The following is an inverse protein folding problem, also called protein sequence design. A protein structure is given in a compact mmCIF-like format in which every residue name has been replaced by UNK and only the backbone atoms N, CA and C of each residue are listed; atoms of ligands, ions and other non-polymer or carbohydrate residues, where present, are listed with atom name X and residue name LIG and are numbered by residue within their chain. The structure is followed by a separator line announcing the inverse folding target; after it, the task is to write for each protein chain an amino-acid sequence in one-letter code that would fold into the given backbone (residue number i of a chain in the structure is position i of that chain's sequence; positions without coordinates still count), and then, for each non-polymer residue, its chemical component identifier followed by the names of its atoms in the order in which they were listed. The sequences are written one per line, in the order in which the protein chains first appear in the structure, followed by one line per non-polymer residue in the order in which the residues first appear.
data_IF_912959417082
#
_entry.id   IF_912959417082
#
_cell.length_a   1.000
_cell.length_b   1.000
_cell.length_c   1.000
_cell.angle_alpha   90.00
_cell.angle_beta   90.00
_cell.angle_gamma   90.00
#
_symmetry.space_group_name_H-M   'P 1'
#
loop_
_entity.id
_entity.type
_entity.pdbx_description
1 polymer ?
#
# COMPACT_ATOMS: atom_id res chain seq x y z
N UNK A 1 -13.29 7.06 -55.73
CA UNK A 1 -12.18 7.61 -55.55
C UNK A 1 -12.01 8.46 -54.18
N UNK A 2 -11.32 8.08 -53.38
CA UNK A 2 -10.33 7.10 -53.33
C UNK A 2 -9.55 7.52 -51.56
N UNK A 3 -10.08 6.63 -50.57
CA UNK A 3 -9.67 6.70 -49.43
C UNK A 3 -8.55 6.81 -49.24
N UNK A 4 -7.99 7.78 -48.03
CA UNK A 4 -6.81 8.13 -47.40
C UNK A 4 -6.27 7.76 -46.23
N UNK A 5 -6.27 6.69 -45.68
CA UNK A 5 -6.12 5.94 -43.96
C UNK A 5 -5.41 7.25 -43.46
N UNK A 6 -5.73 7.05 -42.46
CA UNK A 6 -5.53 7.57 -41.19
C UNK A 6 -4.14 6.52 -40.82
N UNK A 7 -2.94 6.58 -40.89
CA UNK A 7 -2.08 5.40 -40.02
C UNK A 7 -1.38 6.35 -38.79
N UNK A 8 -1.76 5.58 -38.08
CA UNK A 8 -1.11 6.53 -36.53
C UNK A 8 0.21 5.82 -36.27
N UNK A 9 0.80 7.07 -36.22
CA UNK A 9 2.58 7.12 -36.36
C UNK A 9 2.55 6.82 -34.64
N UNK A 10 2.62 5.96 -34.18
CA UNK A 10 3.35 5.58 -32.70
C UNK A 10 4.91 5.31 -33.28
N UNK A 11 5.31 6.44 -33.44
CA UNK A 11 6.69 6.11 -33.18
C UNK A 11 7.86 6.41 -31.80
N UNK A 12 7.94 5.60 -31.98
CA UNK A 12 9.10 4.85 -30.80
C UNK A 12 9.92 6.29 -30.77
N UNK A 13 10.01 7.22 -29.66
CA UNK A 13 11.00 8.11 -29.40
C UNK A 13 11.92 7.61 -28.83
N UNK A 14 13.19 6.69 -29.61
CA UNK A 14 14.64 6.73 -28.58
C UNK A 14 15.13 8.20 -27.91
N UNK A 15 15.34 8.27 -26.95
CA UNK A 15 16.46 8.79 -26.83
C UNK A 15 15.95 10.39 -25.67
N UNK A 16 15.10 10.51 -24.98
CA UNK A 16 15.68 11.37 -23.71
C UNK A 16 14.74 10.81 -22.61
N UNK A 17 15.00 10.51 -21.36
CA UNK A 17 14.94 10.46 -20.24
C UNK A 17 13.96 11.41 -19.68
N UNK A 18 12.83 12.07 -20.15
CA UNK A 18 11.95 12.53 -19.76
C UNK A 18 11.45 12.29 -18.72
N UNK A 19 11.18 12.83 -17.85
CA UNK A 19 10.57 12.99 -16.64
C UNK A 19 9.39 13.43 -15.92
N UNK A 20 8.61 12.96 -16.50
CA UNK A 20 7.14 13.59 -16.50
C UNK A 20 6.63 13.87 -15.55
N UNK A 21 7.07 14.03 -14.21
CA UNK A 21 6.91 14.72 -12.92
C UNK A 21 7.73 16.17 -12.98
N UNK A 22 8.43 16.39 -13.69
CA UNK A 22 9.25 17.68 -13.94
C UNK A 22 8.98 18.65 -14.83
N UNK A 23 7.68 18.23 -15.91
CA UNK A 23 7.36 18.95 -17.09
C UNK A 23 6.39 20.19 -16.54
N UNK A 24 5.84 21.09 -16.78
CA UNK A 24 5.28 21.99 -16.84
C UNK A 24 4.17 21.32 -17.41
N UNK A 25 2.98 21.75 -16.13
CA UNK A 25 1.63 21.28 -16.46
C UNK A 25 0.92 22.12 -17.05
N UNK A 26 0.19 21.82 -18.72
CA UNK A 26 0.19 22.85 -19.77
C UNK A 26 -1.48 23.65 -18.94
N UNK A 27 -2.23 23.07 -18.14
CA UNK A 27 -2.95 23.66 -17.29
C UNK A 27 -2.53 24.66 -15.97
N UNK A 28 -1.72 24.51 -15.89
CA UNK A 28 -0.85 25.20 -15.03
C UNK A 28 0.00 26.83 -15.32
N UNK A 29 -0.45 26.83 -16.53
CA UNK A 29 0.22 28.10 -17.13
C UNK A 29 -0.14 29.72 -16.67
N UNK A 30 -0.02 30.17 -16.50
CA UNK A 30 0.17 31.49 -15.60
C UNK A 30 -1.06 31.57 -14.15
N UNK A 31 -1.11 29.93 -13.56
CA UNK A 31 -1.81 29.51 -12.53
C UNK A 31 -2.02 30.78 -10.95
N UNK A 32 -0.43 31.66 -10.89
CA UNK A 32 -0.65 32.44 -9.81
C UNK A 32 -1.04 33.66 -10.24
N UNK A 33 -1.82 33.87 -11.41
CA UNK A 33 -2.27 34.82 -11.52
C UNK A 33 -3.80 34.78 -11.85
N UNK A 34 -4.58 33.35 -11.46
CA UNK A 34 -5.45 33.06 -11.26
C UNK A 34 -6.31 33.21 -9.94
N UNK A 35 -8.00 33.35 -9.96
CA UNK A 35 -8.28 33.58 -8.67
C UNK A 35 -8.16 32.20 -7.82
N UNK A 36 -8.83 32.35 -6.72
CA UNK A 36 -8.35 31.10 -5.67
C UNK A 36 -9.40 30.07 -6.01
N UNK A 37 -10.83 30.20 -6.41
CA UNK A 37 -11.28 29.42 -7.15
C UNK A 37 -10.68 28.58 -8.61
N UNK A 38 -10.39 29.41 -9.03
CA UNK A 38 -10.11 28.58 -10.39
C UNK A 38 -9.16 27.70 -10.06
N UNK A 39 -7.95 28.10 -9.04
CA UNK A 39 -6.88 27.33 -9.02
C UNK A 39 -7.45 25.90 -8.37
N UNK A 40 -8.11 26.11 -7.42
CA UNK A 40 -9.17 24.81 -6.74
C UNK A 40 -9.76 23.70 -7.58
N UNK A 41 -10.43 24.28 -8.68
CA UNK A 41 -10.90 23.63 -9.71
C UNK A 41 -10.42 22.90 -10.79
N UNK A 42 -9.07 23.32 -10.90
CA UNK A 42 -8.02 22.87 -11.32
C UNK A 42 -7.53 21.69 -11.02
N UNK A 43 -7.09 21.88 -9.62
CA UNK A 43 -6.39 21.29 -8.84
C UNK A 43 -7.62 20.11 -8.81
N UNK A 44 -8.14 19.97 -8.51
CA UNK A 44 -9.39 18.93 -8.12
C UNK A 44 -9.69 18.19 -9.07
N UNK A 45 -9.64 18.90 -10.89
CA UNK A 45 -9.88 17.84 -11.51
C UNK A 45 -8.78 17.22 -11.98
N UNK A 46 -7.05 17.49 -11.34
CA UNK A 46 -5.95 16.96 -11.67
C UNK A 46 -6.08 15.95 -10.66
N UNK A 47 -7.05 16.19 -9.76
CA UNK A 47 -6.46 15.00 -8.61
C UNK A 47 -7.71 13.95 -9.11
N UNK A 48 -8.31 13.92 -9.76
CA UNK A 48 -9.04 12.85 -10.68
C UNK A 48 -8.38 12.12 -11.41
N UNK A 49 -7.27 12.71 -12.33
CA UNK A 49 -6.15 12.15 -13.29
C UNK A 49 -5.89 11.03 -12.57
N UNK A 50 -5.28 10.95 -10.98
CA UNK A 50 -4.66 10.12 -10.35
C UNK A 50 -4.82 8.98 -9.82
N UNK A 51 -5.96 9.33 -10.04
CA UNK A 51 -7.42 8.17 -9.65
C UNK A 51 -7.34 7.15 -10.85
N UNK A 52 -7.23 7.86 -11.98
CA UNK A 52 -7.58 7.22 -13.18
C UNK A 52 -5.79 7.00 -13.55
N UNK A 53 -4.85 7.11 -13.59
CA UNK A 53 -3.72 6.41 -13.61
C UNK A 53 -3.72 5.16 -12.59
N UNK A 54 -3.70 5.18 -11.58
CA UNK A 54 -3.72 4.13 -10.74
C UNK A 54 -4.52 2.80 -11.57
N UNK A 55 -5.78 3.32 -12.18
CA UNK A 55 -6.79 2.39 -12.47
C UNK A 55 -5.71 1.63 -14.07
N UNK A 56 -4.80 2.59 -14.39
CA UNK A 56 -4.11 2.37 -15.61
C UNK A 56 -3.37 0.75 -15.05
N UNK A 57 -2.61 1.46 -13.93
CA UNK A 57 -1.29 0.52 -13.33
C UNK A 57 -2.25 -1.20 -12.53
N UNK A 58 -3.25 -1.08 -12.68
CA UNK A 58 -3.97 -2.13 -12.21
C UNK A 58 -3.24 -3.60 -12.23
N UNK A 59 -2.99 -4.45 -13.29
CA UNK A 59 -2.47 -4.91 -13.73
C UNK A 59 -1.19 -4.97 -12.88
N UNK A 60 -0.14 -4.23 -12.52
CA UNK A 60 1.08 -4.24 -11.88
C UNK A 60 0.52 -4.08 -10.28
N UNK A 61 -0.41 -3.75 -10.14
CA UNK A 61 -0.55 -3.56 -8.76
C UNK A 61 -0.95 -4.97 -8.03
N UNK A 62 -1.30 -5.73 -9.24
CA UNK A 62 -2.10 -7.05 -8.66
C UNK A 62 -0.62 -8.27 -8.80
N UNK A 63 -0.03 -7.62 -9.47
CA UNK A 63 0.86 -8.63 -9.62
C UNK A 63 1.92 -8.56 -8.12
N UNK A 64 1.75 -7.20 -7.72
CA UNK A 64 2.70 -6.69 -6.44
C UNK A 64 1.97 -7.71 -5.50
N UNK A 65 0.87 -7.18 -5.74
CA UNK A 65 -0.60 -8.13 -4.07
C UNK A 65 0.29 -9.49 -4.24
N UNK A 66 0.14 -10.22 -5.59
CA UNK A 66 0.20 -11.35 -5.55
C UNK A 66 1.78 -12.04 -4.63
N UNK A 67 2.52 -10.95 -4.57
CA UNK A 67 3.90 -11.17 -4.10
C UNK A 67 3.87 -11.37 -2.90
N UNK A 68 3.19 -9.87 -2.21
CA UNK A 68 2.98 -9.66 -1.38
C UNK A 68 2.25 -10.49 -0.12
N UNK A 69 1.09 -11.36 -0.74
CA UNK A 69 0.45 -12.27 -0.40
C UNK A 69 1.59 -13.49 0.13
N UNK A 70 1.80 -13.83 -0.94
CA UNK A 70 2.92 -14.93 -0.97
C UNK A 70 3.79 -14.96 -0.17
N UNK A 71 4.77 -13.59 0.25
CA UNK A 71 5.78 -13.28 1.21
C UNK A 71 5.50 -13.52 2.34
N UNK A 72 4.12 -12.92 3.06
CA UNK A 72 3.64 -12.57 4.11
C UNK A 72 2.73 -13.93 4.91
N UNK A 73 2.34 -14.61 3.69
CA UNK A 73 1.89 -16.50 4.02
C UNK A 73 3.37 -17.09 4.70
N UNK A 74 4.36 -16.67 4.41
CA UNK A 74 5.79 -17.79 4.10
C UNK A 74 6.45 -17.25 5.12
N UNK A 75 5.97 -16.09 5.91
CA UNK A 75 6.55 -15.38 7.40
C UNK A 75 7.41 -14.39 7.28
N UNK A 76 7.83 -14.03 5.90
CA UNK A 76 8.36 -12.88 5.35
C UNK A 76 7.59 -11.10 5.86
N UNK A 77 8.07 -10.07 5.40
CA UNK A 77 7.93 -9.12 5.72
C UNK A 77 7.86 -8.22 4.22
N UNK A 78 6.62 -7.52 4.25
CA UNK A 78 6.38 -6.42 3.09
C UNK A 78 7.23 -4.75 3.91
N UNK A 79 7.91 -4.69 2.82
CA UNK A 79 9.11 -3.23 3.36
C UNK A 79 8.59 -2.34 2.33
N UNK A 80 7.99 -0.55 2.88
CA UNK A 80 8.62 -0.20 2.04
C UNK A 80 9.58 1.05 2.23
N UNK A 81 10.05 1.38 1.06
CA UNK A 81 11.41 2.32 1.47
C UNK A 81 11.27 3.72 0.44
N UNK A 82 11.21 4.89 0.86
CA UNK A 82 11.03 5.79 -0.04
C UNK A 82 11.92 7.08 0.84
N UNK A 83 11.94 8.38 -0.40
CA UNK A 83 12.40 9.76 0.56
C UNK A 83 11.18 10.29 0.14
N UNK A 84 11.57 11.87 1.23
CA UNK A 84 10.26 12.59 1.54
C UNK A 84 8.82 12.56 1.32
N UNK A 85 8.21 12.58 0.94
CA UNK A 85 6.58 12.18 0.73
C UNK A 85 6.34 10.64 0.37
N UNK A 86 7.19 10.25 -0.24
CA UNK A 86 6.95 9.12 -0.58
C UNK A 86 7.87 8.18 0.23
N UNK A 87 8.55 8.54 1.34
CA UNK A 87 8.96 7.80 2.51
C UNK A 87 7.72 7.46 3.63
N UNK A 88 7.17 9.06 3.74
CA UNK A 88 6.42 9.34 4.93
C UNK A 88 4.91 8.75 4.47
N UNK A 89 4.61 8.70 3.07
CA UNK A 89 3.32 7.64 2.72
C UNK A 89 3.74 6.30 2.90
N UNK A 90 4.76 5.82 2.69
CA UNK A 90 5.13 4.54 3.50
C UNK A 90 5.04 4.14 5.05
N UNK A 91 5.35 4.75 5.53
CA UNK A 91 5.53 4.66 6.54
C UNK A 91 3.97 5.21 7.33
N UNK A 92 2.92 5.98 7.02
CA UNK A 92 2.44 5.91 7.27
C UNK A 92 1.36 4.78 7.28
N UNK A 93 1.50 4.40 5.51
CA UNK A 93 0.13 2.48 5.19
C UNK A 93 0.45 1.73 6.42
N UNK A 94 1.99 2.04 6.73
CA UNK A 94 2.60 0.64 7.30
C UNK A 94 2.49 0.56 9.12
N UNK A 95 2.36 1.67 9.64
CA UNK A 95 1.36 1.80 10.86
C UNK A 95 0.17 1.83 11.23
N UNK A 96 -0.51 1.89 10.07
CA UNK A 96 -1.91 1.55 10.16
C UNK A 96 -2.75 0.40 9.86
N UNK A 97 -1.38 -0.39 9.59
CA UNK A 97 -1.63 -2.23 9.23
C UNK A 97 -1.67 -2.85 10.97
N UNK A 98 -0.77 -2.69 11.75
CA UNK A 98 -0.97 -3.86 12.73
C UNK A 98 -2.37 -3.27 14.13
N UNK A 99 -2.77 -2.24 14.23
CA UNK A 99 -4.10 -1.60 14.61
C UNK A 99 -4.98 -2.02 14.22
N UNK A 100 -5.30 -2.24 12.66
CA UNK A 100 -6.82 -2.34 12.07
C UNK A 100 -6.25 -4.09 11.51
N UNK A 101 -5.62 -4.29 11.38
CA UNK A 101 -5.48 -6.08 11.30
C UNK A 101 -4.97 -6.98 12.22
N UNK A 102 -4.31 -6.30 13.24
CA UNK A 102 -3.87 -7.52 14.69
C UNK A 102 -2.70 -8.46 13.74
N UNK A 103 -1.99 -7.36 13.44
CA UNK A 103 -0.82 -8.50 12.66
C UNK A 103 0.48 -8.12 13.78
N UNK A 104 1.67 -8.60 13.85
CA UNK A 104 2.94 -8.08 14.40
C UNK A 104 3.32 -6.78 13.44
N UNK A 105 4.05 -6.07 14.14
CA UNK A 105 4.69 -4.65 13.42
C UNK A 105 5.42 -5.03 12.49
N UNK A 106 6.06 -6.14 12.37
CA UNK A 106 7.69 -6.35 11.87
C UNK A 106 6.88 -7.02 10.04
N UNK A 107 5.16 -7.11 10.14
CA UNK A 107 4.64 -7.77 9.30
C UNK A 107 4.75 -7.03 8.08
N UNK A 108 4.33 -5.70 8.22
CA UNK A 108 4.79 -3.88 7.14
C UNK A 108 5.28 -2.76 7.56
N UNK A 109 6.64 -2.85 7.15
CA UNK A 109 7.25 -1.94 7.69
C UNK A 109 7.61 -0.87 6.28
N UNK A 110 7.83 0.59 7.67
CA UNK A 110 8.08 1.98 6.34
C UNK A 110 9.28 2.23 6.76
N UNK A 111 10.30 2.76 5.80
CA UNK A 111 11.28 3.18 6.28
C UNK A 111 11.55 4.41 5.28
N UNK A 112 12.35 5.32 5.59
CA UNK A 112 12.39 6.74 5.25
C UNK A 112 13.46 7.72 5.21
N UNK A 113 14.00 8.19 3.98
CA UNK A 113 15.20 8.45 3.94
C UNK A 113 15.53 9.39 4.97
N UNK A 114 16.68 9.57 6.03
CA UNK A 114 16.65 10.24 6.94
C UNK A 114 16.25 10.00 8.52
N UNK A 115 15.54 8.97 8.19
CA UNK A 115 15.26 8.08 9.72
C UNK A 115 13.67 9.57 10.52
N UNK A 116 13.75 9.14 11.68
CA UNK A 116 12.64 9.11 12.58
C UNK A 116 12.34 10.82 12.20
N UNK A 117 13.33 11.57 11.91
CA UNK A 117 13.38 13.14 11.92
C UNK A 117 12.51 13.85 10.68
N UNK A 118 12.78 12.63 9.35
CA UNK A 118 12.34 13.05 8.40
C UNK A 118 10.82 12.77 8.28
N UNK A 119 9.96 12.24 9.14
CA UNK A 119 8.85 12.38 9.15
C UNK A 119 8.05 13.53 9.40
N UNK A 120 8.78 14.55 10.09
CA UNK A 120 8.04 15.49 10.61
C UNK A 120 8.92 17.01 10.11
N UNK A 121 10.25 16.73 9.65
CA UNK A 121 10.94 17.85 8.94
C UNK A 121 11.26 17.86 7.73
N UNK A 122 11.62 18.12 7.22
CA UNK A 122 12.79 18.15 5.71
C UNK A 122 13.98 17.73 5.97
N UNK A 123 14.62 16.47 5.71
CA UNK A 123 15.87 16.11 5.75
C UNK A 123 16.64 16.09 4.15
N UNK A 124 17.43 17.48 4.26
CA UNK A 124 18.17 17.51 2.57
C UNK A 124 18.83 16.51 2.78
N UNK A 125 19.62 16.43 1.39
CA UNK A 125 20.42 15.74 0.91
C UNK A 125 20.10 14.15 1.32
N UNK A 126 19.15 14.04 2.40
CA UNK A 126 19.17 12.42 2.74
C UNK A 126 18.46 11.49 1.68
N UNK A 127 18.17 12.12 0.38
CA UNK A 127 17.55 11.50 -0.94
C UNK A 127 18.29 10.46 -1.85
N UNK A 128 19.39 11.64 -1.64
CA UNK A 128 21.00 10.69 -2.21
C UNK A 128 21.65 10.58 -1.79
N UNK A 129 21.72 9.90 -0.65
CA UNK A 129 22.68 9.18 0.70
C UNK A 129 22.18 7.48 0.38
N UNK A 130 23.06 7.09 -0.68
CA UNK A 130 22.84 5.85 -1.61
C UNK A 130 23.48 4.80 -0.24
N UNK A 131 24.33 4.77 0.36
CA UNK A 131 24.95 4.04 1.51
C UNK A 131 23.99 3.82 2.98
N UNK A 132 23.22 4.85 2.94
CA UNK A 132 22.21 5.15 4.06
C UNK A 132 20.74 3.98 3.09
N UNK A 133 20.62 4.30 1.99
CA UNK A 133 19.59 2.92 1.25
C UNK A 133 19.96 1.56 1.07
N UNK A 134 21.46 1.38 1.42
CA UNK A 134 22.12 0.01 1.29
C UNK A 134 22.17 -0.44 2.91
N UNK A 135 22.19 0.66 3.80
CA UNK A 135 22.17 0.18 5.25
C UNK A 135 21.04 -0.17 5.68
N UNK A 136 19.72 0.38 5.64
CA UNK A 136 18.62 0.40 5.63
C UNK A 136 17.69 -0.65 5.34
N UNK A 137 18.26 -1.57 4.44
CA UNK A 137 17.76 -2.55 3.92
C UNK A 137 18.64 -4.08 4.23
N UNK A 138 19.71 -4.05 4.98
CA UNK A 138 20.90 -4.95 5.36
C UNK A 138 20.37 -5.97 5.71
N UNK A 139 19.02 -6.00 6.61
CA UNK A 139 18.70 -7.01 7.47
C UNK A 139 16.97 -7.90 6.45
N UNK A 140 17.58 -7.66 5.66
CA UNK A 140 16.65 -8.19 4.35
C UNK A 140 16.65 -9.34 3.95
N UNK A 141 16.20 -10.21 3.87
CA UNK A 141 16.21 -11.76 3.53
C UNK A 141 15.45 -12.18 1.79
N UNK A 142 15.55 -13.47 1.66
CA UNK A 142 15.05 -14.00 0.59
C UNK A 142 13.47 -14.02 0.54
N UNK A 143 13.05 -13.95 2.19
CA UNK A 143 11.44 -14.45 2.03
C UNK A 143 10.81 -13.06 2.41
N UNK A 144 11.70 -11.62 2.10
CA UNK A 144 11.29 -9.97 2.38
C UNK A 144 10.81 -9.93 0.65
N UNK A 145 9.60 -8.71 1.00
CA UNK A 145 9.67 -8.06 0.05
C UNK A 145 9.43 -6.30 -0.50
N UNK A 146 10.72 -5.73 -0.79
CA UNK A 146 11.31 -4.29 -0.72
C UNK A 146 10.00 -3.41 -1.93
N UNK A 147 9.40 -2.94 -1.61
CA UNK A 147 8.49 -1.89 -2.24
C UNK A 147 9.44 0.01 -2.47
N UNK A 148 10.26 -0.22 -3.45
CA UNK A 148 11.34 1.16 -3.27
C UNK A 148 9.68 2.19 -3.76
N UNK A 149 9.99 3.04 -3.09
CA UNK A 149 8.88 4.46 -3.76
C UNK A 149 9.71 5.72 -3.95
N UNK A 150 9.34 6.01 -5.75
CA UNK A 150 10.15 6.91 -5.84
C UNK A 150 9.07 7.69 -6.90
N UNK A 151 8.65 8.84 -7.01
CA UNK A 151 8.06 9.34 -7.72
C UNK A 151 8.81 9.76 -9.58
N UNK A 152 9.86 9.59 -9.32
CA UNK A 152 11.05 10.36 -10.39
C UNK A 152 11.03 9.30 -10.54
N UNK A 153 11.00 7.59 -9.61
CA UNK A 153 12.26 6.60 -10.41
C UNK A 153 13.80 6.61 -10.22
N UNK A 154 14.61 7.49 -9.77
CA UNK A 154 15.50 7.62 -9.85
C UNK A 154 16.29 8.10 -8.57
N UNK A 155 15.76 8.26 -7.51
CA UNK A 155 16.21 9.02 -6.66
C UNK A 155 16.88 7.69 -5.57
N UNK A 156 18.18 8.06 -5.16
CA UNK A 156 19.40 7.28 -5.44
C UNK A 156 19.17 6.55 -4.25
N UNK A 157 18.76 6.92 -2.65
CA UNK A 157 18.94 6.04 -1.95
C UNK A 157 18.20 4.61 -2.19
N UNK A 158 16.50 4.81 -2.56
CA UNK A 158 15.54 4.49 -3.52
C UNK A 158 16.38 2.98 -4.09
N UNK A 159 17.09 3.35 -5.32
CA UNK A 159 17.56 2.68 -5.98
C UNK A 159 18.97 1.82 -5.31
N UNK A 160 19.55 2.61 -4.57
CA UNK A 160 20.89 1.60 -3.79
C UNK A 160 20.56 0.93 -3.19
N UNK A 161 19.32 0.80 -2.46
CA UNK A 161 18.75 0.10 -1.80
C UNK A 161 18.05 -1.14 -2.50
N UNK A 162 17.24 -1.31 -3.26
CA UNK A 162 16.77 -1.90 -4.37
C UNK A 162 18.02 -2.97 -5.03
N UNK A 163 18.99 -2.64 -5.51
CA UNK A 163 20.22 -2.99 -5.92
C UNK A 163 20.95 -3.95 -5.15
N UNK A 164 20.80 -3.36 -3.31
CA UNK A 164 21.32 -3.91 -1.94
C UNK A 164 20.35 -5.47 -2.25
N UNK A 165 19.20 -4.93 -1.16
CA UNK A 165 17.91 -6.16 -1.22
C UNK A 165 18.00 -6.87 -2.49
N UNK A 166 18.20 -6.81 -3.41
CA UNK A 166 18.46 -7.79 -4.91
C UNK A 166 19.76 -8.83 -4.24
N UNK A 167 20.32 -8.22 -4.18
CA UNK A 167 21.76 -8.92 -3.51
C UNK A 167 21.24 -10.03 -2.48
N UNK A 168 20.44 -9.72 -1.55
CA UNK A 168 20.23 -10.79 -0.68
C UNK A 168 18.94 -11.82 -1.00
N UNK A 169 18.75 -11.43 -2.32
CA UNK A 169 17.60 -12.30 -2.82
C UNK A 169 15.87 -12.29 -2.87
N UNK A 170 15.94 -10.99 -2.09
CA UNK A 170 14.60 -10.45 -1.69
C UNK A 170 13.43 -10.22 -3.32
N UNK A 171 11.88 -9.88 -2.33
CA UNK A 171 11.80 -9.54 -3.82
C UNK A 171 11.68 -8.15 -3.77
N UNK A 172 11.81 -7.52 -4.89
CA UNK A 172 12.12 -6.03 -5.12
C UNK A 172 11.02 -5.41 -6.11
N UNK A 173 10.68 -4.58 -5.81
CA UNK A 173 9.58 -3.92 -6.60
C UNK A 173 10.13 -2.07 -6.25
N UNK A 174 9.04 -1.55 -7.70
CA UNK A 174 9.36 -0.54 -7.44
C UNK A 174 8.15 0.26 -7.98
N UNK A 175 7.54 1.15 -7.16
CA UNK A 175 6.29 2.10 -7.34
C UNK A 175 6.83 3.71 -7.90
N UNK A 176 6.86 3.97 -9.11
CA UNK A 176 7.11 5.00 -9.99
C UNK A 176 5.87 5.74 -10.79
N UNK A 177 6.08 6.95 -10.81
CA UNK A 177 5.25 8.17 -12.09
C UNK A 177 6.25 8.22 -13.06
N UNK A 178 6.95 7.76 -13.72
CA UNK A 178 7.63 8.04 -14.75
C UNK A 178 7.77 6.68 -15.23
N UNK A 179 8.05 6.72 -16.61
CA UNK A 179 8.51 5.07 -17.42
C UNK A 179 9.96 5.49 -17.24
N UNK A 180 10.17 4.10 -15.97
CA UNK A 180 11.77 3.51 -15.70
C UNK A 180 11.76 1.99 -15.75
N UNK A 181 12.94 1.40 -16.38
CA UNK A 181 12.75 0.08 -16.57
C UNK A 181 14.51 -0.27 -15.77
N UNK A 182 13.96 -1.11 -14.82
CA UNK A 182 15.55 -1.51 -13.87
C UNK A 182 15.28 -3.06 -14.17
N UNK A 183 16.12 -4.01 -15.10
CA UNK A 183 15.74 -5.61 -15.47
C UNK A 183 16.49 -6.07 -14.12
N UNK A 184 17.04 -5.82 -13.30
CA UNK A 184 17.15 -6.78 -11.81
C UNK A 184 15.60 -6.56 -11.12
N UNK A 185 14.81 -5.88 -11.41
CA UNK A 185 13.46 -6.05 -10.48
C UNK A 185 12.76 -7.13 -10.49
N UNK A 186 11.95 -7.26 -9.92
CA UNK A 186 11.02 -8.18 -9.86
C UNK A 186 9.51 -7.81 -10.25
N UNK A 187 9.34 -6.09 -10.45
CA UNK A 187 8.42 -6.07 -11.26
C UNK A 187 8.25 -3.87 -10.73
N UNK A 188 7.66 -3.57 -12.05
CA UNK A 188 7.61 -2.04 -11.83
C UNK A 188 5.79 -1.41 -11.45
N UNK A 189 5.82 -0.95 -10.77
CA UNK A 189 4.28 -0.20 -10.78
C UNK A 189 3.73 1.34 -11.07
N UNK A 190 4.38 1.09 -13.11
CA UNK A 190 4.39 2.59 -13.05
C UNK A 190 2.80 3.15 -13.07
N UNK A 191 2.77 4.36 -12.48
CA UNK A 191 1.59 5.08 -12.27
C UNK A 191 1.56 6.44 -13.16
N UNK A 192 1.20 6.46 -14.42
CA UNK A 192 1.50 8.42 -15.39
C UNK A 192 0.04 9.14 -15.19
N UNK A 193 1.28 9.87 -13.64
CA UNK A 193 -0.37 10.57 -13.26
C UNK A 193 0.29 11.78 -14.18
N UNK A 194 1.15 12.50 -15.27
CA UNK A 194 1.85 13.06 -15.89
C UNK A 194 1.93 14.21 -14.81
N UNK A 195 2.18 15.54 -15.41
CA UNK A 195 2.91 16.69 -14.84
C UNK A 195 2.31 17.09 -13.25
N UNK A 196 3.09 18.04 -12.56
CA UNK A 196 2.10 18.41 -11.36
C UNK A 196 1.92 19.76 -11.55
N UNK A 197 0.78 20.14 -11.26
CA UNK A 197 0.50 21.44 -11.17
C UNK A 197 1.32 22.43 -10.99
N UNK A 198 2.46 22.42 -10.31
CA UNK A 198 3.34 22.92 -9.38
C UNK A 198 4.38 22.10 -10.13
N UNK A 199 5.35 22.29 -11.24
CA UNK A 199 6.60 21.43 -11.70
C UNK A 199 7.13 21.09 -10.23
N UNK A 200 7.54 19.79 -10.42
CA UNK A 200 8.60 18.85 -9.94
C UNK A 200 7.96 18.51 -8.43
N UNK A 201 6.74 19.31 -8.35
CA UNK A 201 5.92 18.91 -6.38
C UNK A 201 5.45 17.83 -6.13
N UNK A 202 6.18 16.67 -6.76
CA UNK A 202 5.36 15.58 -6.45
C UNK A 202 4.97 14.76 -5.21
N UNK A 203 4.53 15.38 -4.13
CA UNK A 203 3.94 15.59 -2.89
C UNK A 203 2.40 15.90 -3.05
N UNK A 204 1.85 15.91 -4.30
CA UNK A 204 0.70 17.11 -5.21
C UNK A 204 0.07 15.21 -5.79
N UNK A 205 -0.26 14.85 -6.99
CA UNK A 205 -1.03 13.72 -7.50
C UNK A 205 -0.02 12.76 -7.68
N UNK A 206 1.25 12.59 -7.87
CA UNK A 206 2.07 11.91 -7.47
C UNK A 206 2.21 10.96 -5.79
N UNK A 207 1.62 11.63 -4.78
CA UNK A 207 1.21 11.32 -3.82
C UNK A 207 -0.01 10.93 -3.27
N UNK A 208 -0.80 11.48 -3.76
CA UNK A 208 -2.15 10.92 -3.71
C UNK A 208 -2.27 9.38 -4.87
N UNK A 209 -1.66 9.58 -5.69
CA UNK A 209 -1.65 8.30 -6.03
C UNK A 209 -0.68 6.97 -5.19
N UNK A 210 0.36 7.22 -5.27
CA UNK A 210 1.24 6.69 -4.21
C UNK A 210 0.57 6.31 -2.98
N UNK A 211 -0.38 6.83 -2.31
CA UNK A 211 -1.18 6.35 -1.04
C UNK A 211 -2.25 5.49 -1.64
N UNK A 212 -3.00 5.62 -2.75
CA UNK A 212 -3.75 4.49 -3.07
C UNK A 212 -3.62 3.42 -3.69
N UNK A 213 -2.30 3.42 -4.18
CA UNK A 213 -1.62 1.97 -4.40
C UNK A 213 -1.19 1.32 -3.39
N UNK A 214 -0.57 1.99 -2.29
CA UNK A 214 -0.36 1.95 -0.88
C UNK A 214 -1.44 0.69 -0.03
N UNK A 215 -2.12 1.94 0.01
CA UNK A 215 -3.41 0.96 0.46
C UNK A 215 -4.31 -0.19 -0.27
N UNK A 216 -3.89 -0.27 -1.93
CA UNK A 216 -4.60 -1.22 -2.23
C UNK A 216 -3.74 -2.33 -1.92
N UNK A 217 -2.30 -2.72 -1.67
CA UNK A 217 -1.24 -3.43 -1.68
C UNK A 217 -1.51 -4.30 -0.33
N UNK A 218 -1.56 -2.96 0.28
CA UNK A 218 -1.82 -3.97 1.93
C UNK A 218 -3.31 -4.30 2.47
N UNK A 219 -4.72 -3.35 1.95
CA UNK A 219 -5.74 -3.54 2.54
C UNK A 219 -5.83 -4.75 1.55
N UNK A 220 -6.03 -4.96 0.39
CA UNK A 220 -5.97 -6.52 -0.41
C UNK A 220 -5.48 -7.67 0.23
N UNK A 221 -3.92 -7.80 0.16
CA UNK A 221 -3.30 -8.12 1.39
C UNK A 221 -3.52 -8.66 2.31
N UNK A 222 -4.14 -8.25 3.34
CA UNK A 222 -4.61 -8.80 4.25
C UNK A 222 -6.21 -9.35 4.35
N UNK A 223 -7.08 -8.77 3.34
CA UNK A 223 -8.47 -8.96 2.68
C UNK A 223 -7.87 -10.46 2.49
N UNK A 224 -7.14 -10.86 1.69
CA UNK A 224 -6.64 -12.16 1.12
C UNK A 224 -5.95 -13.53 2.00
N UNK A 225 -5.16 -13.15 3.38
CA UNK A 225 -4.93 -13.28 4.35
C UNK A 225 -6.05 -14.06 5.35
N UNK A 226 -7.12 -13.38 5.11
CA UNK A 226 -8.31 -13.59 5.60
C UNK A 226 -8.49 -13.17 7.66
N UNK A 227 -8.28 -11.91 6.99
CA UNK A 227 -8.33 -10.79 7.69
C UNK A 227 -9.96 -10.17 8.15
N UNK A 228 -10.72 -9.81 6.61
CA UNK A 228 -11.25 -9.52 6.68
C UNK A 228 -12.77 -10.49 6.34
N UNK A 229 -13.37 -10.32 7.08
CA UNK A 229 -15.06 -11.09 6.79
C UNK A 229 -16.25 -10.11 5.99
N UNK A 230 -16.64 -10.26 5.22
CA UNK A 230 -18.17 -9.71 4.21
C UNK A 230 -17.64 -8.14 5.01
N UNK A 231 -16.56 -7.72 4.65
CA UNK A 231 -16.25 -6.11 4.68
C UNK A 231 -15.94 -5.70 6.02
N UNK A 232 -16.40 -6.22 7.02
CA UNK A 232 -15.88 -6.56 8.69
C UNK A 232 -14.34 -6.80 8.90
N UNK A 233 -13.55 -5.93 9.57
CA UNK A 233 -12.09 -6.53 10.15
C UNK A 233 -12.55 -7.36 11.17
N UNK A 234 -12.31 -8.54 11.02
CA UNK A 234 -12.43 -9.68 12.24
C UNK A 234 -11.16 -9.97 13.21
N UNK A 235 -10.13 -9.12 12.67
CA UNK A 235 -8.78 -9.50 13.46
C UNK A 235 -8.84 -8.45 14.50
N UNK A 236 -9.91 -7.87 14.61
CA UNK A 236 -9.69 -6.67 16.22
C UNK A 236 -9.32 -7.49 17.23
N UNK A 237 -8.78 -6.71 17.90
CA UNK A 237 -7.94 -6.77 19.30
C UNK A 237 -8.94 -5.53 20.27
N UNK A 238 -9.60 -5.66 20.91
CA UNK A 238 -10.44 -5.07 21.79
C UNK A 238 -10.09 -4.33 22.70
N UNK A 239 -8.51 -3.31 22.44
CA UNK A 239 -7.58 -2.93 23.52
C UNK A 239 -8.12 -1.67 23.89
N UNK A 240 -9.14 -1.37 23.59
CA UNK A 240 -9.61 0.38 23.68
C UNK A 240 -11.35 0.53 23.74
N UNK A 241 -11.83 1.44 24.63
CA UNK A 241 -13.08 1.55 24.15
C UNK A 241 -14.01 1.53 22.95
N UNK A 242 -13.43 2.30 21.85
CA UNK A 242 -13.55 1.97 20.76
C UNK A 242 -13.48 0.95 19.90
N UNK A 243 -12.48 0.34 20.08
CA UNK A 243 -12.22 -1.03 19.33
C UNK A 243 -13.39 -2.26 20.00
N UNK A 244 -13.44 -2.06 21.52
CA UNK A 244 -14.79 -2.61 22.18
C UNK A 244 -16.12 -2.64 21.80
N UNK A 245 -16.32 -1.57 21.71
CA UNK A 245 -17.87 -1.13 21.00
C UNK A 245 -17.67 -1.56 19.40
N UNK A 246 -16.69 -1.28 18.76
CA UNK A 246 -16.39 -1.89 17.05
C UNK A 246 -16.66 -3.08 17.52
N UNK A 247 -16.11 -4.41 17.85
CA UNK A 247 -16.23 -5.85 18.19
C UNK A 247 -17.26 -6.58 18.49
N UNK A 248 -18.35 -5.57 19.20
CA UNK A 248 -19.87 -5.59 19.61
C UNK A 248 -20.36 -6.17 18.29
N UNK A 249 -20.51 -4.81 17.97
CA UNK A 249 -20.63 -3.96 16.54
C UNK A 249 -21.04 -5.38 15.39
N UNK A 250 -19.51 -5.39 15.37
CA UNK A 250 -18.82 -6.84 14.10
C UNK A 250 -19.98 -7.84 14.71
N UNK A 251 -19.76 -8.94 15.65
CA UNK A 251 -20.51 -9.91 16.09
C UNK A 251 -22.11 -9.52 15.90
N UNK A 252 -22.57 -8.42 16.69
CA UNK A 252 -23.95 -8.66 16.27
C UNK A 252 -24.56 -8.10 14.79
N UNK A 253 -23.79 -7.71 13.81
CA UNK A 253 -24.11 -7.83 12.37
C UNK A 253 -23.85 -8.62 11.53
N UNK A 254 -22.71 -9.75 11.91
CA UNK A 254 -22.61 -10.85 11.21
C UNK A 254 -23.28 -12.52 12.14
N UNK A 255 -23.85 -11.96 13.24
CA UNK A 255 -24.03 -13.36 13.62
C UNK A 255 -25.89 -12.91 14.32
N UNK A 256 -26.29 -11.71 14.08
CA UNK A 256 -27.64 -11.32 14.04
C UNK A 256 -27.86 -11.57 15.76
N UNK A 257 -27.16 -11.72 16.60
CA UNK A 257 -26.72 -11.35 18.20
C UNK A 257 -28.12 -10.47 18.76
N UNK A 258 -28.74 -10.45 19.45
CA UNK A 258 -28.90 -9.12 20.30
C UNK A 258 -27.69 -8.67 21.16
N UNK A 259 -27.36 -7.54 21.77
CA UNK A 259 -26.43 -6.91 22.15
C UNK A 259 -25.92 -7.64 23.59
N UNK A 260 -26.71 -8.39 24.57
CA UNK A 260 -26.14 -8.82 26.05
C UNK A 260 -25.75 -10.32 25.34
N UNK A 261 -26.36 -11.21 24.28
CA UNK A 261 -25.70 -12.22 23.88
C UNK A 261 -24.22 -12.26 22.60
N UNK A 262 -24.21 -10.88 22.02
CA UNK A 262 -22.99 -10.86 21.77
C UNK A 262 -21.62 -10.16 22.36
N UNK A 263 -21.84 -9.55 23.55
CA UNK A 263 -21.14 -9.36 25.04
C UNK A 263 -20.65 -10.54 25.21
N UNK A 264 -22.02 -11.32 25.91
CA UNK A 264 -21.30 -12.75 26.25
C UNK A 264 -20.35 -13.88 25.24
N UNK A 265 -21.05 -13.37 24.06
CA UNK A 265 -19.90 -14.29 23.40
C UNK A 265 -18.59 -13.96 23.05
N UNK A 266 -18.05 -12.39 23.27
CA UNK A 266 -16.84 -11.70 22.79
C UNK A 266 -16.31 -12.37 24.40
N UNK A 267 -16.71 -12.38 25.62
CA UNK A 267 -16.27 -12.45 26.34
C UNK A 267 -16.06 -13.73 27.04
N UNK A 268 -16.90 -14.56 26.22
CA UNK A 268 -16.58 -16.03 26.30
C UNK A 268 -14.98 -16.54 25.02
N UNK A 269 -15.23 -15.78 24.01
CA UNK A 269 -14.18 -15.55 23.00
C UNK A 269 -12.71 -15.32 23.73
N UNK A 270 -13.13 -14.71 24.67
CA UNK A 270 -11.51 -14.14 25.08
C UNK A 270 -11.13 -12.91 24.42
N UNK A 271 -12.01 -11.92 24.23
CA UNK A 271 -12.16 -10.63 23.57
C UNK A 271 -11.83 -10.53 21.61
N UNK A 272 -11.93 -12.29 21.15
CA UNK A 272 -11.46 -11.82 19.74
C UNK A 272 -12.70 -12.31 18.99
N UNK A 273 -12.77 -11.28 18.27
CA UNK A 273 -14.28 -11.33 17.16
C UNK A 273 -13.88 -12.89 16.50
N UNK A 274 -13.24 -13.07 15.29
CA UNK A 274 -13.12 -14.20 14.81
C UNK A 274 -13.31 -15.37 15.67
N UNK A 275 -12.72 -15.85 16.90
CA UNK A 275 -13.49 -16.43 17.68
C UNK A 275 -14.71 -16.54 17.82
N UNK A 276 -15.18 -15.49 18.62
CA UNK A 276 -16.58 -15.18 19.14
C UNK A 276 -17.31 -15.94 17.48
N UNK A 277 -17.38 -15.07 16.23
CA UNK A 277 -17.79 -15.69 15.56
C UNK A 277 -18.23 -17.34 14.80
N UNK A 278 -16.81 -18.07 15.01
CA UNK A 278 -17.12 -18.94 14.55
C UNK A 278 -18.03 -19.95 15.51
N UNK A 279 -17.88 -19.71 17.44
CA UNK A 279 -18.61 -20.33 17.98
C UNK A 279 -20.05 -19.99 17.66
N UNK A 280 -20.55 -19.01 17.57
CA UNK A 280 -21.91 -18.62 17.01
C UNK A 280 -22.11 -19.37 15.67
N UNK A 281 -21.67 -19.29 14.82
CA UNK A 281 -22.03 -19.50 13.30
C UNK A 281 -21.46 -21.53 13.07
N UNK A 282 -21.46 -22.07 13.90
CA UNK A 282 -20.44 -23.27 14.10
C UNK A 282 -21.18 -24.28 15.44
N UNK A 283 -21.41 -23.55 16.43
CA UNK A 283 -22.30 -23.90 17.59
C UNK A 283 -21.45 -24.77 18.63
N UNK A 284 -20.09 -24.37 18.24
CA UNK A 284 -18.37 -25.19 18.92
C UNK A 284 -18.31 -24.38 19.80
N UNK A 285 -17.07 -24.97 20.93
CA UNK A 285 -16.53 -24.12 21.93
C UNK A 285 -15.84 -23.20 21.04
N UNK A 286 -14.97 -22.65 22.39
CA UNK A 286 -13.64 -21.61 21.95
C UNK A 286 -12.27 -22.71 21.59
N UNK A 287 -11.93 -23.82 22.54
CA UNK A 287 -10.90 -24.66 21.66
C UNK A 287 -11.27 -25.19 20.53
N UNK A 288 -12.21 -25.78 20.22
CA UNK A 288 -12.34 -26.26 18.71
C UNK A 288 -12.27 -24.78 17.84
N UNK A 289 -12.69 -23.71 18.38
CA UNK A 289 -12.98 -22.57 17.55
C UNK A 289 -11.46 -22.30 17.39
N UNK A 290 -10.67 -22.08 17.96
CA UNK A 290 -8.83 -21.99 18.05
C UNK A 290 -8.82 -22.50 17.20
N UNK A 291 -8.82 -24.40 17.60
CA UNK A 291 -8.22 -25.20 16.58
C UNK A 291 -8.51 -25.09 15.10
N UNK A 292 -9.97 -24.67 14.75
CA UNK A 292 -9.97 -24.60 13.28
C UNK A 292 -9.52 -23.33 13.17
N UNK A 293 -8.83 -22.54 13.41
CA UNK A 293 -8.73 -21.21 13.13
C UNK A 293 -7.37 -21.60 12.97
N UNK A 294 -6.65 -22.50 13.81
CA UNK A 294 -5.31 -23.04 13.72
C UNK A 294 -5.14 -23.51 12.28
N UNK A 295 -5.81 -24.89 12.42
CA UNK A 295 -5.96 -25.65 10.89
C UNK A 295 -6.11 -24.68 9.68
N UNK A 296 -6.64 -23.90 9.85
CA UNK A 296 -7.12 -22.54 8.54
C UNK A 296 -5.59 -21.53 8.55
N UNK A 297 -4.97 -22.01 9.19
CA UNK A 297 -3.81 -20.80 8.91
C UNK A 297 -4.02 -19.38 9.21
N UNK A 298 -5.21 -19.36 10.36
CA UNK A 298 -5.67 -18.10 10.44
C UNK A 298 -7.06 -17.55 9.47
N UNK A 299 -7.18 -18.20 8.77
CA UNK A 299 -8.19 -17.65 7.30
C UNK A 299 -9.31 -18.53 8.16
N UNK A 300 -10.44 -17.40 8.33
CA UNK A 300 -11.57 -17.27 8.89
C UNK A 300 -12.82 -18.00 7.88
N UNK A 301 -13.02 -17.85 6.45
CA UNK A 301 -13.34 -18.51 5.71
C UNK A 301 -13.47 -19.56 5.30
N UNK A 302 -12.09 -20.27 5.37
CA UNK A 302 -11.27 -21.82 6.08
C UNK A 302 -11.65 -21.98 7.08
N UNK A 303 -11.86 -21.68 8.17
CA UNK A 303 -12.12 -22.35 9.36
C UNK A 303 -14.00 -22.70 8.95
N UNK A 304 -14.76 -21.45 8.68
CA UNK A 304 -16.00 -21.83 8.40
C UNK A 304 -16.26 -23.27 7.64
N UNK A 305 -15.69 -23.69 6.58
CA UNK A 305 -15.58 -24.86 5.90
C UNK A 305 -15.60 -26.38 6.70
N UNK A 306 -14.79 -26.60 7.60
CA UNK A 306 -14.63 -27.23 8.49
C UNK A 306 -15.91 -27.37 9.41
#
# INVERSE_FOLDING_TARGET
MTDKGLRNKHGMRQGKNVTFTEEQNPRSEKIDLSSIQEIVDVMSEEDMLAARAVTKARPSICSAIEEAIRVIRSGGRLVYLGAGTSGRLGVLDASEIPPTFSVPARTVLGIIAGGRRALTRAAEGAEDDEDAGIRAVSGLTTNDMLLGISASGKTPFVIAALKAAKLSHARCWLLTCNDVAYPFLNGTIFVPVGPEIIAGSTRLKAGTATKMVLNMISTVTMIKLGRVYDGYMIDVAATNKKLKERSLTIVRKITGSGEKEAETLLMNAGGRVKVALLMKLKGITRKEAVGRLKKAGGSFREALRF
#
